data_IF_497130017959
#
_entry.id   IF_497130017959
#
_cell.length_a   1.000
_cell.length_b   1.000
_cell.length_c   1.000
_cell.angle_alpha   90.00
_cell.angle_beta   90.00
_cell.angle_gamma   90.00
#
_symmetry.space_group_name_H-M   'P 1'
#
loop_
_entity.id
_entity.type
_entity.pdbx_description
1 polymer ?
#
# COMPACT_ATOMS: atom_id res chain seq x y z
N UNK A 1 -18.31 15.78 -27.46
CA UNK A 1 -19.28 14.51 -26.98
C UNK A 1 -20.34 14.64 -26.74
N UNK A 2 -21.34 15.50 -27.30
CA UNK A 2 -22.60 15.67 -26.68
C UNK A 2 -23.71 14.57 -26.06
N UNK A 3 -23.37 14.88 -25.22
CA UNK A 3 -24.35 13.88 -23.57
C UNK A 3 -26.15 13.75 -24.61
N UNK A 4 -26.45 12.66 -24.96
CA UNK A 4 -27.88 12.87 -26.00
C UNK A 4 -29.00 13.03 -25.08
N UNK A 5 -28.88 13.24 -23.78
CA UNK A 5 -29.82 13.59 -22.68
C UNK A 5 -29.79 13.55 -21.35
N UNK A 6 -30.32 14.39 -20.27
CA UNK A 6 -29.99 14.26 -19.25
C UNK A 6 -30.37 12.83 -18.34
N UNK A 7 -31.62 12.62 -18.92
CA UNK A 7 -32.03 10.72 -19.08
C UNK A 7 -30.68 9.84 -19.01
N UNK A 8 -30.09 9.78 -19.71
CA UNK A 8 -29.15 8.87 -19.93
C UNK A 8 -27.89 9.06 -18.33
N UNK A 9 -27.75 10.01 -18.36
CA UNK A 9 -26.93 10.54 -17.47
C UNK A 9 -27.75 9.61 -15.94
N UNK A 10 -28.56 9.77 -15.24
CA UNK A 10 -29.38 9.14 -14.28
C UNK A 10 -29.34 7.66 -14.10
N UNK A 11 -29.22 6.66 -15.74
CA UNK A 11 -28.76 5.41 -15.45
C UNK A 11 -27.26 5.14 -14.95
N UNK A 12 -26.64 5.87 -15.49
CA UNK A 12 -24.89 5.88 -15.15
C UNK A 12 -24.66 6.21 -14.01
N UNK A 13 -25.45 7.17 -13.69
CA UNK A 13 -25.10 7.24 -11.97
C UNK A 13 -25.37 6.68 -10.71
N UNK A 14 -26.54 5.66 -11.09
CA UNK A 14 -27.38 4.69 -10.66
C UNK A 14 -26.35 3.26 -10.27
N UNK A 15 -25.47 3.54 -11.52
CA UNK A 15 -23.97 2.51 -11.63
C UNK A 15 -23.31 3.06 -11.65
N UNK A 16 -22.69 4.28 -11.35
CA UNK A 16 -21.92 4.85 -10.66
C UNK A 16 -21.64 4.22 -8.93
N UNK A 17 -22.87 4.63 -8.81
CA UNK A 17 -23.35 4.65 -7.13
C UNK A 17 -23.25 3.34 -6.57
N UNK A 18 -24.11 2.64 -7.55
CA UNK A 18 -23.72 1.36 -6.76
C UNK A 18 -22.81 0.51 -6.47
N UNK A 19 -21.93 0.46 -7.62
CA UNK A 19 -20.28 -0.13 -7.88
C UNK A 19 -19.49 0.50 -7.01
N UNK A 20 -19.73 1.91 -6.39
CA UNK A 20 -19.37 2.87 -5.84
C UNK A 20 -19.53 2.29 -4.60
N UNK A 21 -20.72 2.50 -4.24
CA UNK A 21 -20.53 1.98 -2.67
C UNK A 21 -20.05 0.81 -2.29
N UNK A 22 -20.01 0.09 -3.20
CA UNK A 22 -19.47 -1.77 -3.00
C UNK A 22 -18.55 -1.40 -2.68
N UNK A 23 -17.31 -0.56 -3.45
CA UNK A 23 -15.89 -0.46 -3.61
C UNK A 23 -15.72 0.76 -2.74
N UNK A 24 -15.95 1.41 -2.00
CA UNK A 24 -16.03 2.42 -0.81
C UNK A 24 -15.95 1.73 0.53
N UNK A 25 -17.28 1.03 0.61
CA UNK A 25 -17.04 -0.43 1.80
C UNK A 25 -16.05 -1.27 2.01
N UNK A 26 -15.80 -1.97 0.51
CA UNK A 26 -14.48 -3.30 0.79
C UNK A 26 -13.01 -2.32 1.22
N UNK A 27 -13.21 -1.44 0.76
CA UNK A 27 -11.92 -0.34 1.02
C UNK A 27 -12.08 -0.09 2.22
N UNK A 28 -12.69 0.34 3.23
CA UNK A 28 -13.25 0.82 4.70
C UNK A 28 -12.79 -0.56 5.21
N UNK A 29 -13.71 -1.93 4.76
CA UNK A 29 -13.33 -3.06 5.33
C UNK A 29 -11.62 -3.31 5.46
N UNK A 30 -11.37 -3.50 4.06
CA UNK A 30 -9.99 -3.52 4.30
C UNK A 30 -9.15 -3.15 5.17
N UNK A 31 -8.98 -1.67 4.55
CA UNK A 31 -8.08 -0.66 5.76
C UNK A 31 -8.51 -1.08 7.26
N UNK A 32 -9.46 -1.24 7.53
CA UNK A 32 -9.72 -1.76 9.06
C UNK A 32 -9.01 -2.94 9.62
N UNK A 33 -8.52 -3.63 8.58
CA UNK A 33 -8.17 -5.06 8.99
C UNK A 33 -6.25 -5.09 8.68
N UNK A 34 -6.02 -3.15 7.53
CA UNK A 34 -4.51 -3.45 7.33
C UNK A 34 -3.93 -2.75 8.13
N UNK A 35 -4.78 -1.63 8.73
CA UNK A 35 -4.32 -0.56 9.48
C UNK A 35 -3.59 -0.78 11.25
N UNK A 36 -4.38 -1.52 11.60
CA UNK A 36 -3.50 -1.99 12.73
C UNK A 36 -1.94 -2.79 12.68
N UNK A 37 -1.99 -3.78 11.33
CA UNK A 37 -0.83 -4.33 11.41
C UNK A 37 0.21 -3.03 10.85
N UNK A 38 -0.19 -1.96 10.06
CA UNK A 38 0.58 -1.29 9.21
C UNK A 38 1.22 -0.56 10.54
N UNK A 39 0.69 0.24 11.61
CA UNK A 39 0.82 0.52 12.88
C UNK A 39 1.58 -0.08 13.89
N UNK A 40 1.73 -1.18 13.79
CA UNK A 40 2.03 -2.10 14.78
C UNK A 40 3.49 -2.40 13.89
N UNK A 41 3.94 -2.90 13.04
CA UNK A 41 5.12 -2.69 12.06
C UNK A 41 5.61 -0.94 12.21
N UNK A 42 5.32 -0.23 11.61
CA UNK A 42 5.83 0.46 11.78
C UNK A 42 6.51 1.57 13.21
N UNK A 43 5.63 1.12 14.48
CA UNK A 43 5.73 1.61 15.14
C UNK A 43 7.33 0.70 16.07
N UNK A 44 7.90 -0.90 15.45
CA UNK A 44 9.10 -1.72 15.58
C UNK A 44 9.70 -1.09 14.25
N UNK A 45 9.73 -0.44 13.24
CA UNK A 45 10.81 0.04 12.43
C UNK A 45 11.02 1.56 12.89
N UNK A 46 10.03 2.36 13.37
CA UNK A 46 10.37 3.50 13.75
C UNK A 46 9.67 4.16 15.14
N UNK A 47 10.37 4.42 16.41
CA UNK A 47 9.45 4.46 17.30
C UNK A 47 9.14 6.09 17.83
N UNK A 48 9.56 7.21 16.72
CA UNK A 48 9.59 8.38 17.32
C UNK A 48 8.33 9.02 16.96
N UNK A 49 7.53 8.82 16.17
CA UNK A 49 6.06 9.37 15.77
C UNK A 49 5.03 8.05 15.26
N UNK A 50 3.52 8.07 15.95
CA UNK A 50 2.67 7.13 15.17
C UNK A 50 2.35 7.63 13.99
N UNK A 51 2.38 6.57 12.98
CA UNK A 51 1.33 7.09 11.52
C UNK A 51 0.73 6.03 11.33
N UNK A 52 -0.32 6.28 10.63
CA UNK A 52 -1.70 5.77 10.21
C UNK A 52 -2.14 6.88 9.12
N UNK A 53 -3.13 5.71 8.79
CA UNK A 53 -4.03 5.94 7.83
C UNK A 53 -5.87 6.42 7.21
N UNK A 54 -5.74 7.76 7.03
CA UNK A 54 -7.11 8.07 7.07
C UNK A 54 -7.43 7.79 4.76
N UNK A 55 -8.52 7.87 5.43
CA UNK A 55 -9.55 7.34 3.95
C UNK A 55 -10.13 8.69 3.96
N UNK A 56 -9.74 9.25 2.81
CA UNK A 56 -10.41 10.56 2.24
C UNK A 56 -11.52 9.94 1.37
N UNK A 57 -12.64 10.54 1.29
CA UNK A 57 -13.91 10.33 0.17
C UNK A 57 -14.21 11.52 0.01
N UNK A 58 -14.74 10.91 -1.53
CA UNK A 58 -15.97 11.95 -1.80
C UNK A 58 -16.86 11.96 -1.42
N UNK A 59 -17.43 11.32 -0.69
CA UNK A 59 -18.98 11.04 0.25
C UNK A 59 -18.66 11.43 1.69
N UNK A 60 -19.08 11.95 2.89
CA UNK A 60 -19.17 12.51 3.44
C UNK A 60 -19.64 11.36 4.38
N UNK A 61 -18.73 11.21 5.50
CA UNK A 61 -19.08 9.90 6.50
C UNK A 61 -19.12 8.63 5.81
N UNK A 62 -18.29 8.11 5.02
CA UNK A 62 -18.62 7.12 4.60
C UNK A 62 -18.11 5.50 5.07
N UNK A 63 -19.11 4.41 5.33
CA UNK A 63 -19.47 3.37 6.04
C UNK A 63 -18.99 2.15 5.54
N UNK A 64 -19.01 0.72 6.23
CA UNK A 64 -18.93 -0.51 5.53
C UNK A 64 -19.83 -0.95 4.93
N UNK A 65 -21.34 0.09 5.06
CA UNK A 65 -22.43 -0.34 4.12
C UNK A 65 -22.75 -0.06 2.77
N UNK A 66 -22.74 -1.05 1.73
CA UNK A 66 -22.56 -0.16 0.57
C UNK A 66 -23.95 -0.19 0.19
N UNK A 67 -25.18 -0.22 0.69
CA UNK A 67 -26.06 0.62 -0.02
C UNK A 67 -26.25 2.50 1.05
N UNK A 68 -25.97 2.37 1.92
CA UNK A 68 -25.78 3.68 2.48
C UNK A 68 -24.63 4.45 1.73
N UNK A 69 -23.39 3.85 1.02
CA UNK A 69 -22.98 4.80 0.56
C UNK A 69 -23.05 4.96 -0.84
N UNK A 70 -23.59 4.03 -1.30
CA UNK A 70 -24.61 4.21 -2.91
C UNK A 70 -26.01 5.35 -2.90
N UNK A 71 -26.47 5.94 -1.83
CA UNK A 71 -26.90 6.30 -1.59
C UNK A 71 -26.52 7.71 -1.47
N UNK A 72 -25.48 7.64 -0.47
CA UNK A 72 -24.59 8.94 -0.32
C UNK A 72 -23.63 9.88 -1.67
N UNK A 73 -23.73 8.61 -2.48
CA UNK A 73 -22.89 9.18 -4.17
C UNK A 73 -23.79 9.68 -4.29
N UNK A 74 -25.05 9.22 -4.50
CA UNK A 74 -26.42 9.75 -5.63
C UNK A 74 -26.60 10.79 -5.32
N UNK A 75 -26.92 11.53 -3.91
CA UNK A 75 -27.23 12.64 -3.28
C UNK A 75 -25.84 13.73 -3.80
N UNK A 76 -25.18 13.19 -3.80
CA UNK A 76 -23.86 14.40 -3.86
C UNK A 76 -23.53 14.86 -5.14
N UNK A 77 -23.49 13.65 -5.98
CA UNK A 77 -24.21 13.60 -7.14
C UNK A 77 -25.26 14.55 -7.88
N UNK A 78 -26.00 14.62 -7.76
CA UNK A 78 -27.23 15.21 -7.67
C UNK A 78 -27.05 17.29 -7.49
N UNK A 79 -25.84 17.34 -6.00
CA UNK A 79 -25.19 18.48 -5.39
C UNK A 79 -24.76 19.14 -6.89
N UNK A 80 -23.51 18.23 -7.20
CA UNK A 80 -22.09 18.19 -8.34
C UNK A 80 -22.90 18.75 -9.16
N UNK A 81 -23.86 18.17 -9.76
CA UNK A 81 -24.48 18.00 -11.28
C UNK A 81 -24.15 19.27 -12.14
N UNK A 82 -24.12 20.46 -11.87
CA UNK A 82 -24.02 21.44 -12.30
C UNK A 82 -22.65 21.48 -12.89
N UNK A 83 -21.62 20.72 -12.15
CA UNK A 83 -20.24 21.37 -11.59
C UNK A 83 -19.17 20.60 -13.01
N UNK A 84 -20.09 19.43 -12.56
CA UNK A 84 -19.69 18.07 -13.55
C UNK A 84 -20.16 17.91 -15.13
N UNK A 85 -21.36 18.64 -15.49
CA UNK A 85 -21.52 18.99 -17.04
C UNK A 85 -20.31 19.73 -17.46
N UNK A 86 -20.64 21.40 -16.68
CA UNK A 86 -19.70 22.49 -16.79
C UNK A 86 -17.96 21.75 -17.26
N UNK A 87 -17.47 20.75 -16.34
CA UNK A 87 -15.81 20.41 -16.54
C UNK A 87 -16.25 19.08 -17.52
N UNK A 88 -17.07 18.61 -17.42
CA UNK A 88 -17.30 17.42 -18.82
C UNK A 88 -16.98 16.13 -17.41
N UNK A 89 -16.48 15.94 -16.43
CA UNK A 89 -15.67 14.91 -15.43
C UNK A 89 -17.09 14.91 -14.46
N UNK A 90 -16.88 13.65 -13.98
CA UNK A 90 -17.78 13.47 -12.55
C UNK A 90 -16.80 13.72 -11.85
N UNK A 91 -17.02 14.20 -10.31
CA UNK A 91 -17.03 14.71 -9.61
C UNK A 91 -16.35 13.73 -8.05
N UNK A 92 -17.62 13.04 -8.19
CA UNK A 92 -17.87 12.13 -7.02
C UNK A 92 -17.97 10.28 -7.11
N UNK A 93 -17.37 10.15 -6.27
CA UNK A 93 -16.65 8.34 -6.44
C UNK A 93 -15.59 7.95 -6.35
N UNK A 94 -15.55 6.44 -5.85
CA UNK A 94 -14.31 6.03 -5.60
C UNK A 94 -12.98 6.42 -6.15
N UNK A 95 -13.23 6.87 -8.02
CA UNK A 95 -12.10 7.24 -8.61
C UNK A 95 -11.35 9.13 -7.84
N UNK A 96 -12.41 9.26 -7.40
CA UNK A 96 -12.03 10.78 -6.37
C UNK A 96 -10.93 10.87 -4.53
N UNK A 97 -11.27 9.25 -4.29
CA UNK A 97 -11.22 9.58 -3.08
C UNK A 97 -9.65 8.79 -3.27
N UNK A 98 -8.99 8.91 -1.55
CA UNK A 98 -7.69 8.99 -1.74
C UNK A 98 -7.29 8.36 -0.41
N UNK A 99 -6.29 8.00 -0.35
CA UNK A 99 -5.36 7.55 1.31
C UNK A 99 -4.73 8.63 1.53
N UNK A 100 -4.99 8.95 2.68
CA UNK A 100 -3.49 10.02 3.53
C UNK A 100 -3.23 9.39 4.48
N UNK A 101 -1.27 9.21 4.24
CA UNK A 101 -0.46 8.87 4.85
C UNK A 101 0.10 9.95 6.17
N UNK A 102 0.10 9.84 7.36
CA UNK A 102 -0.15 11.04 8.59
C UNK A 102 1.10 10.28 9.65
N UNK A 103 1.53 11.36 10.16
CA UNK A 103 2.89 10.90 10.78
C UNK A 103 2.69 11.96 12.23
N UNK A 104 2.66 11.32 13.24
CA UNK A 104 1.74 12.37 14.08
C UNK A 104 0.70 12.84 13.38
N UNK A 105 0.56 14.37 13.61
CA UNK A 105 -0.11 15.04 13.05
C UNK A 105 -0.16 15.73 11.77
N UNK A 106 0.71 15.25 10.94
CA UNK A 106 1.29 16.22 9.79
C UNK A 106 0.83 14.70 8.71
N UNK A 107 0.20 15.05 7.67
CA UNK A 107 0.98 14.39 6.36
C UNK A 107 1.82 14.28 6.14
N UNK A 108 2.41 13.09 5.79
CA UNK A 108 3.68 11.82 5.08
C UNK A 108 4.09 13.21 4.36
N UNK A 109 3.25 13.43 2.72
CA UNK A 109 3.88 14.56 1.58
C UNK A 109 3.93 15.48 2.32
N UNK A 110 4.99 15.94 2.11
CA UNK A 110 5.66 17.33 2.27
C UNK A 110 6.12 17.50 3.92
N UNK A 111 6.19 16.85 4.24
CA UNK A 111 6.79 16.74 5.72
C UNK A 111 7.43 15.69 6.20
N UNK A 112 7.30 14.42 5.82
CA UNK A 112 8.36 13.54 6.32
C UNK A 112 9.77 13.80 5.61
N UNK A 113 10.60 13.50 6.45
CA UNK A 113 12.18 12.84 5.88
C UNK A 113 12.13 11.74 5.07
N UNK A 114 13.44 11.91 4.14
CA UNK A 114 13.74 10.41 4.10
C UNK A 114 13.54 9.62 4.39
N UNK A 115 14.18 9.42 5.04
CA UNK A 115 14.08 8.15 6.35
C UNK A 115 12.76 7.39 7.20
N UNK A 116 12.17 8.73 7.34
CA UNK A 116 10.61 8.44 7.72
C UNK A 116 9.84 7.56 6.43
N UNK A 117 9.72 8.83 5.16
CA UNK A 117 9.06 8.34 4.36
C UNK A 117 9.52 6.71 3.47
N UNK A 118 10.91 6.31 3.56
CA UNK A 118 11.02 5.09 3.78
C UNK A 118 10.71 3.81 5.02
N UNK A 119 10.80 4.50 6.24
CA UNK A 119 10.02 3.44 7.01
C UNK A 119 8.68 2.99 6.41
N UNK A 120 7.63 4.25 6.38
CA UNK A 120 6.28 4.11 5.91
C UNK A 120 6.56 3.37 4.79
N UNK A 121 7.03 3.35 3.56
CA UNK A 121 7.15 2.75 2.23
C UNK A 121 7.20 1.05 2.85
N UNK A 122 8.46 1.31 3.30
CA UNK A 122 8.81 -0.71 3.94
C UNK A 122 7.19 -0.97 4.98
N UNK A 123 7.19 -0.60 6.07
CA UNK A 123 5.86 -1.00 6.77
C UNK A 123 5.01 -1.12 6.24
N UNK A 124 4.64 -0.16 4.62
CA UNK A 124 3.06 -0.30 4.11
C UNK A 124 3.25 -1.73 3.58
N UNK A 125 4.14 -2.32 2.88
CA UNK A 125 5.10 -3.28 1.97
C UNK A 125 4.93 -4.47 2.70
N UNK A 126 5.54 -4.42 4.24
CA UNK A 126 5.36 -5.80 4.72
C UNK A 126 4.13 -5.69 5.65
N UNK A 127 3.11 -5.15 6.06
CA UNK A 127 1.57 -5.00 6.31
C UNK A 127 1.20 -5.60 5.06
N UNK A 128 1.07 -5.61 3.92
CA UNK A 128 0.57 -5.85 2.89
C UNK A 128 0.71 -7.58 2.14
N UNK A 129 2.05 -7.89 2.93
CA UNK A 129 2.82 -9.20 3.13
C UNK A 129 1.87 -9.97 3.87
N UNK A 130 1.93 -9.75 5.66
CA UNK A 130 1.47 -10.61 6.60
C UNK A 130 -0.05 -10.17 6.52
N UNK A 131 -1.40 -9.16 5.89
CA UNK A 131 -2.00 -9.36 5.45
C UNK A 131 -2.31 -10.65 4.68
N UNK A 132 -1.73 -10.85 3.62
CA UNK A 132 -1.99 -11.70 2.67
C UNK A 132 -1.66 -13.33 3.25
N UNK A 133 -0.14 -13.14 4.24
CA UNK A 133 -0.22 -14.51 4.75
C UNK A 133 -1.45 -15.32 6.00
N UNK A 134 -2.09 -13.91 6.57
CA UNK A 134 -3.18 -14.15 7.65
C UNK A 134 -4.41 -14.86 6.67
N UNK A 135 -4.52 -14.18 5.13
CA UNK A 135 -5.73 -14.89 4.50
C UNK A 135 -5.71 -16.31 3.82
N UNK A 136 -4.07 -17.07 4.44
CA UNK A 136 -4.29 -18.29 4.19
C UNK A 136 -2.87 -17.99 3.02
N UNK A 137 -2.94 -17.14 2.39
CA UNK A 137 -1.50 -16.67 1.10
C UNK A 137 -0.28 -17.11 1.22
N UNK A 138 0.32 -17.38 0.35
CA UNK A 138 1.97 -17.61 1.12
C UNK A 138 2.55 -16.70 0.02
N UNK A 139 2.89 -15.80 0.12
CA UNK A 139 3.26 -15.10 -1.00
C UNK A 139 4.61 -14.67 -0.98
N UNK A 140 5.67 -14.78 -2.07
CA UNK A 140 6.89 -14.37 -2.43
C UNK A 140 7.62 -13.12 -2.07
N UNK A 141 8.54 -13.24 -0.78
CA UNK A 141 8.94 -11.63 -0.75
C UNK A 141 10.09 -11.37 -1.82
N UNK A 142 10.36 -10.36 -1.95
CA UNK A 142 11.52 -9.71 -3.16
C UNK A 142 12.21 -8.75 -2.30
N UNK A 143 12.94 -8.79 -2.06
CA UNK A 143 13.53 -7.64 -1.68
C UNK A 143 14.68 -7.08 -2.51
N UNK A 144 14.71 -6.29 -3.06
CA UNK A 144 15.28 -5.26 -4.01
C UNK A 144 16.51 -4.05 -3.93
N UNK A 145 17.43 -4.57 -3.41
CA UNK A 145 18.63 -3.92 -3.07
C UNK A 145 18.38 -2.81 -1.80
N UNK A 146 17.31 -3.52 -0.96
CA UNK A 146 16.92 -2.67 0.31
C UNK A 146 17.95 -2.54 1.75
N UNK A 147 18.88 -3.24 1.62
CA UNK A 147 19.86 -3.52 2.79
C UNK A 147 20.52 -2.37 2.41
N UNK A 148 20.75 -2.03 1.36
CA UNK A 148 22.45 -0.50 1.25
C UNK A 148 21.61 0.64 2.28
N UNK A 149 20.23 0.69 2.04
CA UNK A 149 19.57 1.55 2.96
C UNK A 149 19.37 1.83 4.15
N UNK A 150 19.75 0.90 4.74
CA UNK A 150 18.81 0.41 6.28
C UNK A 150 20.37 0.80 7.22
N UNK A 151 19.97 1.36 8.34
CA UNK A 151 20.32 1.26 9.54
C UNK A 151 19.89 -0.31 10.02
N UNK A 152 20.92 -0.77 11.45
CA UNK A 152 20.49 -1.91 11.90
C UNK A 152 19.75 -2.20 12.38
N UNK A 153 18.26 -1.31 12.80
CA UNK A 153 17.79 -1.70 13.95
C UNK A 153 16.54 -1.81 12.26
N UNK A 154 16.53 -1.32 11.21
CA UNK A 154 15.25 -1.76 10.66
C UNK A 154 15.55 -2.92 9.18
N UNK A 155 17.32 -3.03 9.74
CA UNK A 155 17.74 -4.07 9.22
C UNK A 155 17.89 -5.46 9.86
N UNK A 156 17.47 -5.28 11.50
CA UNK A 156 17.07 -6.54 11.96
C UNK A 156 15.72 -7.31 11.79
N UNK A 157 14.71 -6.71 11.61
CA UNK A 157 13.40 -6.29 11.39
C UNK A 157 13.04 -7.25 10.43
N UNK A 158 13.47 -6.48 9.22
CA UNK A 158 13.98 -6.92 7.49
C UNK A 158 14.25 -8.17 7.59
N UNK A 159 15.33 -8.75 8.09
CA UNK A 159 15.87 -9.89 8.25
C UNK A 159 15.24 -11.05 8.97
N UNK A 160 14.41 -10.95 10.11
CA UNK A 160 13.60 -11.54 11.04
C UNK A 160 12.52 -11.74 10.02
N UNK A 161 11.58 -11.38 8.97
CA UNK A 161 10.59 -11.53 7.78
C UNK A 161 11.12 -12.34 7.09
N UNK A 162 12.36 -11.96 6.64
CA UNK A 162 13.10 -13.07 5.36
C UNK A 162 13.09 -14.67 5.89
N UNK A 163 13.06 -14.58 7.18
CA UNK A 163 13.83 -15.64 8.03
C UNK A 163 12.16 -16.47 7.82
N UNK A 164 11.11 -15.76 7.81
CA UNK A 164 10.17 -16.41 8.27
C UNK A 164 9.01 -16.59 6.94
N UNK A 165 9.09 -15.53 5.87
CA UNK A 165 8.53 -16.09 4.81
C UNK A 165 8.91 -17.37 4.12
N UNK A 166 8.10 -17.82 3.15
CA UNK A 166 8.16 -19.33 3.15
C UNK A 166 9.72 -19.62 1.73
N UNK A 167 9.39 -18.20 0.97
CA UNK A 167 10.46 -17.97 -0.14
C UNK A 167 10.75 -16.68 -0.11
N UNK A 168 12.09 -16.48 -0.01
CA UNK A 168 12.81 -14.95 -0.45
C UNK A 168 13.21 -14.92 -1.54
N UNK A 169 13.33 -13.47 -2.51
CA UNK A 169 14.76 -13.45 -2.95
C UNK A 169 15.06 -12.22 -2.58
N UNK A 170 16.58 -12.06 -2.85
CA UNK A 170 16.89 -10.57 -2.38
C UNK A 170 18.31 -10.61 -3.10
N UNK A 171 18.18 -9.46 -3.48
CA UNK A 171 19.28 -8.90 -4.63
C UNK A 171 20.01 -7.43 -3.70
N UNK A 172 21.28 -8.03 -4.05
CA UNK A 172 22.54 -6.54 -3.43
C UNK A 172 23.15 -6.23 -4.46
N UNK A 173 23.48 -4.84 -4.55
CA UNK A 173 24.49 -4.81 -5.94
C UNK A 173 26.10 -4.79 -4.87
N UNK A 174 26.71 -4.61 -3.59
CA UNK A 174 27.58 -5.02 -3.10
C UNK A 174 27.25 -6.49 -2.32
N UNK A 175 28.21 -7.35 -1.97
CA UNK A 175 28.07 -8.60 -1.80
C UNK A 175 28.23 -8.17 0.26
N UNK A 176 28.97 -7.61 0.43
CA UNK A 176 28.99 -7.24 1.99
C UNK A 176 27.62 -6.63 2.49
N UNK A 177 26.68 -5.95 1.48
CA UNK A 177 25.46 -5.88 2.14
C UNK A 177 24.20 -6.65 2.55
N UNK A 178 24.62 -7.97 2.19
CA UNK A 178 23.82 -9.20 2.25
C UNK A 178 24.28 -9.29 3.90
N UNK A 179 23.22 -9.36 4.88
CA UNK A 179 23.42 -9.87 5.90
C UNK A 179 24.00 -11.38 6.22
N UNK A 180 24.75 -11.63 7.31
CA UNK A 180 25.55 -12.77 7.21
C UNK A 180 24.41 -13.77 8.04
N UNK A 181 23.56 -13.34 8.70
CA UNK A 181 22.27 -14.15 9.20
C UNK A 181 21.48 -14.27 8.50
N UNK A 182 21.62 -14.18 6.89
CA UNK A 182 20.71 -14.86 6.23
C UNK A 182 21.16 -15.90 5.21
N UNK A 183 20.94 -17.11 5.63
CA UNK A 183 21.25 -18.52 4.84
C UNK A 183 20.33 -18.67 3.19
N UNK A 184 21.27 -19.05 2.66
CA UNK A 184 20.92 -19.54 1.10
C UNK A 184 21.39 -19.93 -0.10
N UNK A 185 20.79 -20.44 -1.52
CA UNK A 185 21.28 -20.24 -2.32
C UNK A 185 22.07 -18.57 -2.95
N UNK A 186 23.25 -18.80 -3.06
CA UNK A 186 23.62 -17.41 -3.67
C UNK A 186 24.18 -17.64 -5.28
N UNK A 187 23.57 -16.61 -5.83
CA UNK A 187 24.00 -16.54 -7.54
C UNK A 187 24.23 -15.15 -7.63
N UNK A 188 25.52 -15.38 -8.52
CA UNK A 188 26.19 -14.30 -9.52
C UNK A 188 25.69 -13.96 -10.42
N UNK A 189 25.21 -12.48 -10.18
CA UNK A 189 24.80 -11.80 -12.26
C UNK A 189 26.29 -10.92 -12.26
N UNK A 190 26.48 -11.39 -13.72
CA UNK A 190 27.48 -10.34 -14.66
C UNK A 190 27.79 -10.57 -15.50
N UNK A 191 26.91 -9.08 -16.55
CA UNK A 191 26.61 -9.44 -17.99
C UNK A 191 25.91 -9.63 -18.42
N UNK A 192 24.39 -10.30 -17.94
CA UNK A 192 23.22 -10.77 -18.40
C UNK A 192 23.78 -12.68 -18.00
N UNK A 193 24.90 -13.01 -17.40
CA UNK A 193 25.14 -14.48 -17.27
C UNK A 193 24.74 -14.60 -15.31
N UNK A 194 24.13 -15.57 -15.27
CA UNK A 194 23.98 -16.02 -14.04
C UNK A 194 24.75 -17.26 -13.59
N UNK A 195 25.48 -17.05 -12.21
CA UNK A 195 26.41 -18.26 -11.67
C UNK A 195 25.87 -18.32 -10.60
N UNK A 196 25.46 -20.14 -10.48
CA UNK A 196 25.23 -20.36 -8.30
C UNK A 196 26.80 -20.41 -7.84
N UNK A 197 27.13 -19.93 -6.88
CA UNK A 197 28.02 -19.72 -6.13
C UNK A 197 28.32 -21.34 -5.33
N UNK A 198 29.04 -21.92 -5.39
CA UNK A 198 28.98 -23.29 -4.60
C UNK A 198 30.09 -22.75 -3.20
N UNK A 199 28.86 -23.74 -2.20
CA UNK A 199 29.46 -23.45 -0.69
C UNK A 199 30.88 -23.70 -0.12
N UNK A 200 31.78 -23.80 -1.17
CA UNK A 200 33.26 -24.73 -0.95
C UNK A 200 33.91 -23.28 -1.57
N UNK A 201 34.12 -21.80 -0.98
CA UNK A 201 35.47 -20.90 -0.53
C UNK A 201 34.98 -20.25 0.51
N UNK A 202 35.13 -21.31 1.87
CA UNK A 202 35.54 -20.34 3.01
C UNK A 202 37.19 -20.17 2.86
N UNK A 203 37.50 -19.05 2.45
CA UNK A 203 38.93 -18.54 2.42
C UNK A 203 39.20 -18.69 3.60
N UNK A 204 40.37 -19.27 4.16
CA UNK A 204 41.19 -19.13 5.06
C UNK A 204 41.69 -17.56 5.57
#
# INVERSE_FOLDING_TARGET
MLFRSTESLVAWDEQVANFGGEIIAARLQALSEFEPIFQEIYRDISSEKPAFITYKSSIEEPTQNPLENSTKILERMKVTRASEIERGLTLTGPHRDDLLLNLGDHLVKGYASHGESWSIALSLKLATYQLLEKDGLKPILILDDVFSELDEERRVHLIKLAKTAQQTFITVAVENDLPKELSGDRFFVKSGQVSKISKSAEVK
#
